data_IF_543573909294
#
_entry.id   IF_543573909294
#
_cell.length_a   1.000
_cell.length_b   1.000
_cell.length_c   1.000
_cell.angle_alpha   90.00
_cell.angle_beta   90.00
_cell.angle_gamma   90.00
#
_symmetry.space_group_name_H-M   'P 1'
#
loop_
_entity.id
_entity.type
_entity.pdbx_description
1 polymer ?
#
# COMPACT_ATOMS: atom_id res chain seq x y z
N UNK A 1 -13.88 -18.49 -5.29
CA UNK A 1 -12.53 -18.76 -5.70
C UNK A 1 -12.17 -17.82 -4.68
N UNK A 2 -11.28 -17.72 -3.37
CA UNK A 2 -10.78 -17.15 -3.08
C UNK A 2 -9.81 -16.68 -3.27
N UNK A 3 -9.30 -15.72 -3.98
CA UNK A 3 -8.36 -15.36 -4.38
C UNK A 3 -7.41 -14.17 -3.56
N UNK A 4 -6.70 -14.95 -2.98
CA UNK A 4 -5.80 -13.64 -1.35
C UNK A 4 -5.35 -12.58 -2.87
N UNK A 5 -5.99 -11.30 -3.35
CA UNK A 5 -5.73 -10.77 -3.64
C UNK A 5 -4.48 -9.59 -3.38
N UNK A 6 -3.56 -10.00 -2.07
CA UNK A 6 -2.70 -9.69 -1.66
C UNK A 6 -1.19 -10.60 -2.06
N UNK A 7 -1.11 -11.78 -2.90
CA UNK A 7 -0.18 -12.85 -3.37
C UNK A 7 0.42 -11.28 -3.99
N UNK A 8 -0.11 -10.63 -5.11
CA UNK A 8 1.17 -9.88 -5.56
C UNK A 8 2.25 -8.79 -4.90
N UNK A 9 1.26 -8.41 -3.47
CA UNK A 9 2.09 -7.88 -2.97
C UNK A 9 3.28 -8.61 -1.92
N UNK A 10 3.41 -9.52 -1.98
CA UNK A 10 4.22 -10.42 -1.45
C UNK A 10 5.31 -11.06 -2.31
N UNK A 11 4.99 -10.53 -3.38
CA UNK A 11 5.77 -11.36 -4.84
C UNK A 11 7.13 -10.83 -4.91
N UNK A 12 7.43 -10.14 -4.21
CA UNK A 12 8.86 -9.63 -4.05
C UNK A 12 9.36 -8.86 -2.94
N UNK A 13 10.47 -8.60 -2.44
CA UNK A 13 11.02 -7.53 -1.86
C UNK A 13 12.51 -7.21 -2.49
N UNK A 14 12.78 -6.02 -3.42
CA UNK A 14 14.01 -5.20 -3.51
C UNK A 14 14.22 -4.10 -2.58
N UNK A 15 15.29 -3.77 -2.17
CA UNK A 15 15.86 -2.92 -1.33
C UNK A 15 15.31 -1.38 -1.59
N UNK A 16 15.12 -0.83 -1.06
CA UNK A 16 14.94 0.70 -1.71
C UNK A 16 15.85 1.46 -2.21
N UNK A 17 16.14 2.04 -3.29
CA UNK A 17 16.76 3.09 -3.75
C UNK A 17 16.74 4.66 -3.15
N UNK A 18 17.72 4.85 -2.38
CA UNK A 18 17.36 6.14 -1.14
C UNK A 18 16.52 6.07 -0.30
N UNK A 19 16.47 5.18 0.86
CA UNK A 19 15.95 4.85 1.76
C UNK A 19 15.58 6.04 2.68
N UNK A 20 15.97 7.15 2.97
CA UNK A 20 15.95 7.97 3.28
C UNK A 20 15.27 9.06 2.28
N UNK A 21 15.04 8.98 1.09
CA UNK A 21 14.06 10.18 0.39
C UNK A 21 12.84 10.26 0.88
N UNK A 22 12.40 11.06 1.26
CA UNK A 22 11.08 11.37 1.65
C UNK A 22 10.21 11.41 0.14
N UNK A 23 9.01 10.48 0.69
CA UNK A 23 7.89 10.48 -0.55
C UNK A 23 6.62 10.77 -0.10
N UNK A 24 5.82 11.13 -0.97
CA UNK A 24 4.54 11.55 -1.25
C UNK A 24 3.87 10.32 -1.92
N UNK A 25 2.98 9.50 -1.17
CA UNK A 25 2.08 9.09 -2.34
C UNK A 25 1.21 9.61 -2.87
N UNK A 26 1.28 9.83 -4.28
CA UNK A 26 0.15 11.25 -4.82
C UNK A 26 -1.43 10.06 -4.55
N UNK A 27 -1.68 8.82 -4.54
CA UNK A 27 -2.67 8.07 -4.90
C UNK A 27 -3.13 7.22 -4.16
N UNK A 28 -4.19 6.50 -3.45
CA UNK A 28 -4.30 6.22 -2.73
C UNK A 28 -5.86 5.67 -2.67
N UNK A 29 -6.27 4.18 -2.88
CA UNK A 29 -7.62 4.00 -2.97
C UNK A 29 -8.14 2.99 -1.15
N UNK A 30 -8.98 3.07 -0.56
CA UNK A 30 -9.31 1.83 0.50
C UNK A 30 -10.75 1.77 0.03
N UNK A 31 -10.38 0.07 0.48
CA UNK A 31 -11.96 -0.21 0.17
C UNK A 31 -12.07 -1.56 1.22
N UNK A 32 -13.14 -2.03 1.34
CA UNK A 32 -13.99 -3.23 1.61
C UNK A 32 -14.96 -3.67 0.85
N UNK A 33 -15.12 -5.09 -0.14
CA UNK A 33 -15.51 -5.52 -0.75
C UNK A 33 -15.31 -7.02 -1.24
N UNK A 34 -16.28 -7.64 -0.98
CA UNK A 34 -16.59 -9.17 -1.49
C UNK A 34 -15.07 -9.83 -1.44
N UNK A 35 -14.62 -9.54 0.35
CA UNK A 35 -14.16 -10.81 1.15
C UNK A 35 -12.52 -10.04 0.69
N UNK A 36 -12.08 -9.04 -0.40
CA UNK A 36 -11.46 -8.41 -0.13
C UNK A 36 -11.13 -6.59 0.76
N UNK A 37 -10.07 -6.77 1.65
CA UNK A 37 -9.90 -6.04 2.29
C UNK A 37 -8.54 -4.90 1.94
N UNK A 38 -8.57 -3.54 1.79
CA UNK A 38 -7.54 -3.21 2.22
C UNK A 38 -7.61 -1.77 2.78
N UNK A 39 -7.09 -1.53 4.02
CA UNK A 39 -7.87 -0.52 4.75
C UNK A 39 -6.46 0.36 5.08
N UNK A 40 -6.15 1.24 5.93
CA UNK A 40 -5.50 2.02 6.78
C UNK A 40 -4.98 1.22 7.50
N UNK A 41 -4.90 -0.51 8.05
CA UNK A 41 -3.90 -1.05 8.59
C UNK A 41 -3.17 -1.82 7.38
N UNK A 42 -3.46 -1.88 5.92
CA UNK A 42 -2.68 -2.72 5.15
C UNK A 42 -1.62 -1.60 4.64
N UNK A 43 -2.46 -0.43 4.29
CA UNK A 43 -1.61 0.44 3.96
C UNK A 43 -0.25 1.03 4.82
N UNK A 44 -0.43 1.03 6.02
CA UNK A 44 0.74 1.37 6.85
C UNK A 44 1.74 0.47 7.04
N UNK A 45 1.53 -1.15 6.66
CA UNK A 45 1.67 -2.22 6.67
C UNK A 45 2.63 -1.95 5.41
N UNK A 46 2.36 -1.91 4.04
CA UNK A 46 3.11 -1.80 2.76
C UNK A 46 3.51 -0.62 2.80
N UNK A 47 3.49 0.55 2.52
CA UNK A 47 4.20 1.81 3.44
C UNK A 47 5.61 1.55 3.88
N UNK A 48 5.63 1.04 4.91
CA UNK A 48 6.23 0.67 5.80
C UNK A 48 7.55 -0.45 5.54
N UNK A 49 7.62 -0.57 4.23
CA UNK A 49 8.35 -2.19 3.85
C UNK A 49 9.73 -1.51 3.64
N UNK A 50 9.85 -0.21 3.00
CA UNK A 50 11.37 0.24 2.40
C UNK A 50 11.33 1.77 1.94
N UNK A 51 10.97 2.14 1.65
CA UNK A 51 11.10 3.76 1.24
C UNK A 51 10.47 4.56 2.51
N UNK A 52 10.70 6.21 2.51
CA UNK A 52 10.21 6.90 3.76
C UNK A 52 9.31 7.56 3.11
N UNK A 53 8.23 6.97 2.79
CA UNK A 53 6.72 7.31 2.66
C UNK A 53 6.21 8.27 4.11
N UNK A 54 6.17 9.05 3.73
CA UNK A 54 5.52 10.48 4.77
C UNK A 54 3.99 10.60 4.89
N UNK A 55 3.81 10.79 3.71
CA UNK A 55 2.39 11.20 3.33
C UNK A 55 1.91 10.44 1.94
N UNK A 56 0.21 10.04 2.71
CA UNK A 56 -0.40 9.77 1.13
C UNK A 56 -1.59 10.35 0.59
N UNK A 57 -2.38 10.39 -0.27
CA UNK A 57 -3.53 11.14 -0.77
C UNK A 57 -4.22 10.45 -0.95
N UNK A 58 -5.41 10.16 -0.27
CA UNK A 58 -6.71 9.16 0.16
C UNK A 58 -7.63 9.57 -1.15
N UNK A 59 -8.35 9.00 -1.83
CA UNK A 59 -8.87 9.08 -3.47
C UNK A 59 -9.96 8.21 -3.28
N UNK A 60 -11.05 8.77 -1.98
CA UNK A 60 -12.62 8.11 -2.52
C UNK A 60 -13.55 8.67 -3.50
N UNK A 61 -14.47 7.60 -3.59
CA UNK A 61 -15.86 7.74 -4.47
C UNK A 61 -16.63 9.11 -3.64
N UNK A 62 -16.94 9.89 -3.97
CA UNK A 62 -18.13 10.82 -3.69
C UNK A 62 -19.38 10.01 -4.05
#
# INVERSE_FOLDING_TARGET
MDVDRLEWINNGQEAPVDSTQRIIDPHHHLWERGGSRYRAEELSQDTARGHAVSDTVFVGKV
#
